data_IF_502502701090
#
_entry.id   IF_502502701090
#
_cell.length_a   1.000
_cell.length_b   1.000
_cell.length_c   1.000
_cell.angle_alpha   90.00
_cell.angle_beta   90.00
_cell.angle_gamma   90.00
#
_symmetry.space_group_name_H-M   'P 1'
#
loop_
_entity.id
_entity.type
_entity.pdbx_description
1 polymer ?
#
# COMPACT_ATOMS: atom_id res chain seq x y z
N UNK A 1 -8.48 5.67 12.90
CA UNK A 1 -8.65 6.66 11.34
C UNK A 1 -10.47 6.21 11.48
N UNK A 2 -11.16 7.01 11.04
CA UNK A 2 -12.38 6.44 10.93
C UNK A 2 -13.08 7.46 9.49
N UNK A 3 -14.01 6.32 8.58
CA UNK A 3 -14.68 7.34 7.81
C UNK A 3 -15.83 8.00 8.19
N UNK A 4 -16.43 8.91 7.13
CA UNK A 4 -17.37 9.70 7.48
C UNK A 4 -18.74 8.71 8.52
N UNK A 5 -18.78 7.69 8.22
CA UNK A 5 -19.87 6.89 8.71
C UNK A 5 -19.34 5.96 9.51
N UNK A 6 -18.33 6.68 10.39
CA UNK A 6 -17.74 5.87 11.80
C UNK A 6 -16.92 4.33 11.66
N UNK A 7 -16.27 4.54 10.39
CA UNK A 7 -16.23 2.83 9.60
C UNK A 7 -14.30 2.86 9.97
N UNK A 8 -13.69 1.91 10.11
CA UNK A 8 -12.13 1.80 10.04
C UNK A 8 -12.08 2.41 8.91
N UNK A 9 -10.68 2.86 9.06
CA UNK A 9 -10.09 3.19 7.42
C UNK A 9 -8.53 2.89 7.44
N UNK A 10 -8.72 1.67 6.50
CA UNK A 10 -7.00 1.24 6.05
C UNK A 10 -5.97 2.65 5.25
N UNK A 11 -4.93 2.05 5.21
CA UNK A 11 -3.63 2.97 4.38
C UNK A 11 -4.55 4.60 4.56
N UNK A 12 -4.84 4.90 5.38
CA UNK A 12 -4.41 6.73 5.70
C UNK A 12 -3.01 6.68 6.51
N UNK A 13 -2.32 7.39 5.89
CA UNK A 13 -0.81 8.16 6.10
C UNK A 13 -1.18 9.15 7.65
N UNK A 14 -0.58 8.44 8.67
CA UNK A 14 -0.73 9.31 9.17
C UNK A 14 0.95 10.26 9.68
N UNK A 15 1.21 10.93 9.96
CA UNK A 15 2.37 11.76 10.06
C UNK A 15 2.24 12.58 11.17
N UNK A 16 3.53 11.97 12.28
CA UNK A 16 3.68 12.84 13.22
C UNK A 16 4.56 14.28 13.23
N UNK A 17 5.03 15.76 14.05
CA UNK A 17 5.65 16.34 13.63
C UNK A 17 5.65 16.94 15.05
N UNK A 18 7.02 15.91 15.86
CA UNK A 18 7.39 16.40 17.44
C UNK A 18 7.49 17.72 17.05
N UNK A 19 7.13 18.41 18.17
CA UNK A 19 7.82 19.99 18.44
C UNK A 19 9.55 19.74 19.25
N UNK A 20 10.18 18.90 19.49
CA UNK A 20 11.29 18.95 19.99
C UNK A 20 11.97 17.15 19.57
N UNK A 21 12.18 17.13 18.46
CA UNK A 21 12.98 15.67 18.19
C UNK A 21 14.46 15.47 18.72
N UNK A 22 14.35 15.43 19.39
CA UNK A 22 15.51 15.19 20.88
C UNK A 22 15.34 13.68 20.66
N UNK A 23 16.77 12.75 19.99
CA UNK A 23 17.23 11.75 19.95
C UNK A 23 17.11 11.14 18.83
N UNK A 24 17.43 9.48 18.31
CA UNK A 24 17.47 9.31 17.36
C UNK A 24 16.33 8.29 16.69
N UNK A 25 15.50 9.12 15.60
CA UNK A 25 14.66 9.30 14.92
C UNK A 25 14.38 7.67 14.57
N UNK A 26 12.68 6.64 15.10
CA UNK A 26 12.82 5.94 14.70
C UNK A 26 13.13 5.21 13.23
N UNK A 27 13.35 4.07 13.53
CA UNK A 27 12.97 3.29 11.89
C UNK A 27 11.34 2.51 11.40
N UNK A 28 10.39 3.28 11.07
CA UNK A 28 9.70 3.03 11.22
C UNK A 28 9.12 2.05 9.64
N UNK A 29 9.85 2.78 8.62
CA UNK A 29 9.61 2.54 7.29
C UNK A 29 10.64 1.47 6.37
N UNK A 30 9.74 1.22 5.48
CA UNK A 30 11.36 -0.15 4.81
C UNK A 30 11.99 1.06 4.21
N UNK A 31 13.26 0.68 4.25
CA UNK A 31 14.14 1.16 3.57
C UNK A 31 14.37 1.64 2.19
N UNK A 32 14.33 0.28 1.47
CA UNK A 32 13.85 -0.12 -0.07
C UNK A 32 12.48 -1.06 -0.15
N UNK A 33 11.53 -0.15 -0.33
CA UNK A 33 9.96 -1.09 -0.36
C UNK A 33 9.68 -1.44 -1.92
N UNK A 34 9.32 -2.36 -2.04
CA UNK A 34 8.81 -3.18 -3.59
C UNK A 34 7.56 -3.06 -3.72
N UNK A 35 7.22 -1.99 -5.36
CA UNK A 35 5.89 -2.09 -5.52
C UNK A 35 5.64 -2.97 -6.76
N UNK A 36 4.60 -4.01 -6.34
CA UNK A 36 4.56 -4.80 -7.87
C UNK A 36 3.24 -4.61 -8.51
N UNK A 37 3.23 -5.08 -9.44
CA UNK A 37 2.36 -4.56 -10.51
C UNK A 37 1.67 -6.35 -10.60
N UNK A 38 0.89 -6.59 -10.07
CA UNK A 38 -0.12 -8.07 -10.38
C UNK A 38 -1.97 -7.85 -10.27
N UNK A 39 -2.21 -8.41 -11.14
CA UNK A 39 -3.52 -8.52 -11.23
C UNK A 39 -3.52 -7.18 -11.81
N UNK A 40 -3.15 -6.26 -12.90
CA UNK A 40 -3.82 -4.97 -13.38
C UNK A 40 -3.81 -3.54 -12.08
N UNK A 41 -3.03 -4.29 -10.81
CA UNK A 41 -3.23 -3.37 -9.94
C UNK A 41 -1.34 -3.25 -9.17
N UNK A 42 -1.27 -1.76 -8.61
CA UNK A 42 -0.21 -1.31 -7.69
C UNK A 42 -0.33 -2.06 -6.50
N UNK A 43 0.41 -2.79 -6.03
CA UNK A 43 0.74 -3.33 -4.91
C UNK A 43 2.10 -4.04 -4.06
N UNK A 44 1.70 -2.60 -2.92
CA UNK A 44 0.92 -2.18 -1.92
C UNK A 44 0.46 -0.89 -2.76
N UNK A 45 -1.20 -0.82 -2.64
CA UNK A 45 -1.79 0.33 -3.76
C UNK A 45 -1.50 1.77 -2.86
N UNK A 46 -0.82 2.17 -1.91
CA UNK A 46 -0.20 3.26 -1.01
C UNK A 46 1.30 2.50 -0.20
N UNK A 47 2.55 3.28 -0.49
CA UNK A 47 3.34 3.07 -0.31
C UNK A 47 3.97 4.43 0.44
N UNK A 48 4.58 3.87 1.94
CA UNK A 48 5.25 5.15 2.32
C UNK A 48 6.79 5.28 2.88
N UNK A 49 7.09 6.36 2.50
CA UNK A 49 8.25 6.14 2.12
C UNK A 49 9.37 7.92 2.47
N UNK A 50 10.67 7.48 3.06
CA UNK A 50 11.23 9.00 3.16
C UNK A 50 11.40 9.94 2.12
N UNK A 51 12.12 10.57 1.69
CA UNK A 51 13.05 11.50 0.79
C UNK A 51 14.26 11.22 0.79
N UNK A 52 14.48 10.41 -0.49
CA UNK A 52 15.86 9.54 -1.02
C UNK A 52 16.05 8.34 -0.70
N UNK A 53 14.60 7.84 -0.81
CA UNK A 53 14.46 6.55 -0.73
C UNK A 53 14.24 5.58 -2.23
N UNK A 54 15.29 4.46 -2.42
CA UNK A 54 14.78 4.43 -3.61
C UNK A 54 13.69 2.93 -3.48
N UNK A 55 12.50 2.83 -4.70
CA UNK A 55 11.15 2.37 -4.66
C UNK A 55 11.64 1.31 -5.65
N UNK A 56 11.74 -0.41 -5.59
CA UNK A 56 11.52 -1.04 -6.64
C UNK A 56 10.37 -0.91 -7.05
N UNK A 57 10.60 -1.06 -8.85
CA UNK A 57 8.69 -1.61 -9.09
C UNK A 57 9.17 -3.16 -10.18
N UNK A 58 8.23 -3.91 -9.99
CA UNK A 58 8.30 -5.03 -10.64
C UNK A 58 7.06 -5.55 -11.57
N UNK A 59 6.82 -6.12 -12.62
CA UNK A 59 5.67 -6.99 -12.65
C UNK A 59 5.82 -8.07 -13.14
N UNK A 60 5.00 -8.79 -12.59
CA UNK A 60 4.41 -10.11 -11.83
C UNK A 60 3.17 -10.48 -12.76
N UNK A 61 2.63 -9.71 -13.33
CA UNK A 61 1.77 -9.73 -14.73
C UNK A 61 2.61 -10.46 -15.81
N UNK A 62 1.88 -11.43 -16.72
CA UNK A 62 2.57 -11.54 -17.83
C UNK A 62 2.26 -11.34 -19.05
N UNK A 63 1.96 -9.99 -18.99
CA UNK A 63 1.62 -8.48 -20.00
C UNK A 63 2.46 -7.63 -19.25
N UNK A 64 2.74 -6.13 -20.02
CA UNK A 64 3.51 -5.78 -19.91
C UNK A 64 2.69 -4.48 -19.36
N UNK A 65 3.44 -3.50 -18.21
CA UNK A 65 2.51 -2.13 -17.77
C UNK A 65 3.77 -1.10 -17.78
N UNK A 66 3.25 -0.19 -17.91
CA UNK A 66 4.16 0.93 -17.20
C UNK A 66 3.90 1.56 -15.77
N UNK A 67 4.95 2.02 -15.49
CA UNK A 67 4.69 2.89 -14.01
C UNK A 67 5.00 4.09 -15.04
N UNK A 68 3.92 5.14 -14.51
CA UNK A 68 3.96 6.70 -14.86
C UNK A 68 4.01 7.52 -12.95
N UNK A 69 4.74 8.04 -12.70
CA UNK A 69 4.49 8.47 -11.11
C UNK A 69 4.33 10.05 -11.87
N UNK A 70 3.06 10.51 -11.18
CA UNK A 70 3.11 12.41 -11.39
C UNK A 70 2.96 12.54 -9.85
N UNK A 71 4.15 13.67 -9.19
CA UNK A 71 3.86 14.24 -8.38
C UNK A 71 2.89 15.07 -8.23
N UNK A 72 2.13 15.49 -7.02
CA UNK A 72 0.25 15.27 -6.53
C UNK A 72 0.66 16.65 -5.85
N UNK A 73 0.17 17.67 -6.29
CA UNK A 73 -0.47 18.54 -5.21
C UNK A 73 1.43 19.64 -4.91
N UNK A 74 1.25 20.67 -4.35
CA UNK A 74 2.06 21.10 -3.00
C UNK A 74 1.90 20.26 -1.81
N UNK A 75 3.05 19.88 -1.17
CA UNK A 75 2.63 19.30 -0.17
C UNK A 75 2.30 20.50 0.75
N UNK A 76 1.78 20.60 1.97
CA UNK A 76 1.77 21.79 2.41
C UNK A 76 3.19 21.64 3.75
N UNK A 77 3.34 22.82 3.09
CA UNK A 77 5.05 23.51 2.93
C UNK A 77 6.04 22.47 3.48
N UNK A 78 6.52 21.61 1.82
CA UNK A 78 7.55 21.58 1.73
C UNK A 78 8.75 22.77 2.15
N UNK A 79 9.49 22.61 2.65
CA UNK A 79 10.46 23.96 3.30
C UNK A 79 10.60 24.64 2.67
N UNK A 80 10.98 25.97 2.30
CA UNK A 80 11.21 26.46 1.24
C UNK A 80 12.94 25.90 0.97
N UNK A 81 12.64 25.80 -0.89
CA UNK A 81 13.60 25.23 -1.46
C UNK A 81 14.04 23.77 -1.54
N UNK A 82 12.95 22.96 -0.98
CA UNK A 82 12.87 21.15 -1.04
C UNK A 82 12.53 21.15 -2.56
N UNK A 83 13.83 20.33 -2.98
CA UNK A 83 13.66 19.78 -4.41
C UNK A 83 12.06 18.69 -4.69
N UNK A 84 11.55 19.44 -5.69
CA UNK A 84 9.98 18.54 -6.21
C UNK A 84 10.50 16.70 -6.67
N UNK A 85 9.96 15.98 -6.55
CA UNK A 85 10.49 14.16 -7.31
C UNK A 85 9.46 14.75 -8.86
N UNK A 86 10.55 14.42 -9.52
CA UNK A 86 10.08 14.51 -11.20
C UNK A 86 9.11 13.68 -11.90
N UNK A 87 8.90 13.55 -12.89
CA UNK A 87 7.64 12.73 -13.47
C UNK A 87 8.42 12.01 -13.81
N UNK A 88 8.13 10.68 -13.61
CA UNK A 88 8.62 9.65 -14.01
C UNK A 88 8.07 8.48 -14.68
N UNK A 89 8.57 7.71 -16.48
CA UNK A 89 7.90 6.79 -17.07
C UNK A 89 8.40 5.61 -17.17
N UNK A 90 8.28 4.80 -16.88
CA UNK A 90 8.90 3.21 -17.30
C UNK A 90 7.82 2.40 -17.82
N UNK A 91 8.72 1.00 -18.84
CA UNK A 91 7.91 -0.39 -18.70
C UNK A 91 8.14 -0.99 -18.63
N UNK A 92 7.58 -2.26 -17.93
CA UNK A 92 8.29 -3.15 -17.25
C UNK A 92 7.18 -4.67 -17.86
N UNK A 93 8.41 -4.94 -18.85
CA UNK A 93 7.83 -6.35 -19.50
C UNK A 93 7.23 -7.17 -18.96
N UNK A 94 6.18 -7.92 -19.23
CA UNK A 94 5.40 -9.01 -18.70
C UNK A 94 6.47 -10.37 -18.15
N UNK A 95 5.93 -10.70 -17.13
CA UNK A 95 6.75 -11.92 -16.23
C UNK A 95 6.51 -12.76 -17.12
N UNK A 96 7.88 -13.55 -17.70
CA UNK A 96 7.91 -15.05 -17.81
C UNK A 96 7.79 -16.29 -17.30
N UNK A 97 6.99 -17.11 -17.83
CA UNK A 97 7.10 -18.37 -16.63
C UNK A 97 8.33 -18.74 -16.24
N UNK A 98 8.65 -19.12 -14.55
CA UNK A 98 9.75 -19.71 -14.63
C UNK A 98 10.92 -18.77 -14.66
N UNK A 99 10.84 -17.52 -14.52
CA UNK A 99 11.64 -16.44 -14.65
C UNK A 99 11.13 -15.61 -13.68
N UNK A 100 12.37 -14.88 -12.64
CA UNK A 100 12.36 -13.71 -11.89
C UNK A 100 10.99 -12.57 -12.84
N UNK A 101 10.37 -11.67 -11.98
CA UNK A 101 9.63 -10.35 -12.64
C UNK A 101 10.75 -9.57 -13.20
N UNK A 102 10.31 -8.79 -14.39
CA UNK A 102 11.19 -7.83 -14.56
C UNK A 102 10.98 -6.14 -13.69
N UNK A 103 12.05 -5.79 -13.44
CA UNK A 103 12.03 -4.45 -12.57
C UNK A 103 12.63 -3.54 -12.86
N UNK A 104 12.68 -1.91 -12.32
CA UNK A 104 12.88 -0.89 -12.46
C UNK A 104 13.14 -0.04 -10.91
N UNK A 105 14.67 0.40 -10.75
CA UNK A 105 14.71 1.69 -9.36
C UNK A 105 14.17 2.87 -9.62
N UNK A 106 13.00 3.33 -8.84
CA UNK A 106 12.89 4.60 -8.98
C UNK A 106 13.50 5.64 -7.45
N UNK A 107 14.54 6.48 -7.61
CA UNK A 107 14.89 7.54 -6.14
C UNK A 107 13.63 8.60 -6.22
N UNK A 108 13.02 9.00 -5.04
CA UNK A 108 12.86 9.50 -4.70
C UNK A 108 12.92 10.92 -3.61
N UNK A 109 13.63 11.61 -4.12
CA UNK A 109 14.27 12.80 -3.06
C UNK A 109 13.32 13.62 -2.98
N UNK A 110 12.28 13.44 -2.91
CA UNK A 110 11.49 15.02 -2.29
C UNK A 110 10.28 14.15 -1.56
N UNK A 111 9.73 15.30 -0.80
CA UNK A 111 8.52 14.99 -0.13
C UNK A 111 7.45 15.39 -0.57
N UNK A 112 6.15 14.79 -0.64
CA UNK A 112 5.35 14.93 -1.35
C UNK A 112 4.23 13.36 -1.63
N UNK A 113 2.87 13.78 -2.52
CA UNK A 113 2.61 12.81 -3.23
C UNK A 113 2.70 11.89 -4.06
N UNK A 114 3.37 10.64 -5.00
CA UNK A 114 3.46 10.73 -6.31
C UNK A 114 2.16 10.13 -6.59
N UNK A 115 1.27 10.21 -7.41
CA UNK A 115 0.58 9.85 -8.01
C UNK A 115 1.26 8.58 -8.83
N UNK A 116 0.91 7.00 -8.90
CA UNK A 116 1.17 5.98 -9.75
C UNK A 116 0.20 5.79 -10.32
N UNK A 117 0.09 5.51 -12.46
CA UNK A 117 -0.43 5.25 -12.96
C UNK A 117 -0.14 3.85 -14.21
N UNK A 118 -0.57 3.67 -14.59
CA UNK A 118 0.12 2.31 -15.69
C UNK A 118 -0.67 3.12 -17.08
N UNK A 119 0.36 3.15 -18.28
CA UNK A 119 -0.34 3.73 -19.70
C UNK A 119 -1.25 3.16 -20.48
N UNK A 120 -1.12 1.56 -20.16
CA UNK A 120 -2.38 0.64 -20.18
C UNK A 120 -3.33 0.46 -20.41
N UNK A 121 -3.28 0.42 -18.96
CA UNK A 121 -4.40 0.15 -17.68
C UNK A 121 -4.72 1.46 -17.22
N UNK A 122 -5.75 1.96 -17.57
CA UNK A 122 -6.05 3.22 -16.72
C UNK A 122 -6.79 3.27 -15.35
N UNK A 123 -7.15 1.65 -14.90
CA UNK A 123 -7.69 1.59 -13.80
C UNK A 123 -6.44 1.26 -12.32
N UNK A 124 -5.31 1.48 -12.95
CA UNK A 124 -4.16 0.73 -11.87
C UNK A 124 -3.85 2.48 -11.41
N UNK A 125 -3.67 2.15 -10.29
CA UNK A 125 -4.03 3.34 -9.75
C UNK A 125 -3.39 3.66 -7.92
N UNK A 126 -1.89 3.70 -7.80
CA UNK A 126 -1.43 3.58 -7.06
C UNK A 126 -1.18 4.95 -6.27
N UNK A 127 -0.60 5.19 -4.90
CA UNK A 127 0.63 6.00 -4.82
C UNK A 127 1.83 5.83 -3.88
N UNK A 128 2.70 6.62 -3.91
CA UNK A 128 3.68 7.07 -2.98
C UNK A 128 3.87 8.10 -2.00
N UNK A 129 3.85 7.83 -0.62
CA UNK A 129 3.55 8.94 0.56
C UNK A 129 4.96 9.31 0.66
N UNK A 130 6.14 10.35 0.45
CA UNK A 130 7.19 10.95 0.75
C UNK A 130 7.15 11.68 1.76
N UNK A 131 7.36 10.80 3.33
CA UNK A 131 7.42 11.83 3.98
C UNK A 131 8.07 12.41 4.47
N UNK A 132 8.02 14.04 5.20
CA UNK A 132 9.18 14.73 5.63
C UNK A 132 9.23 14.29 7.18
N UNK A 133 8.83 13.20 7.48
CA UNK A 133 9.05 12.88 9.11
C UNK A 133 9.13 11.81 9.66
N UNK A 134 10.03 11.44 10.56
CA UNK A 134 10.16 9.88 10.34
C UNK A 134 9.51 9.32 11.39
N UNK A 135 8.30 10.18 12.05
CA UNK A 135 6.85 9.66 12.53
C UNK A 135 6.08 9.24 11.71
N UNK A 136 5.97 8.16 10.76
CA UNK A 136 5.19 8.32 9.69
C UNK A 136 4.84 6.32 9.75
N UNK A 137 3.20 6.64 9.16
CA UNK A 137 2.82 4.96 9.85
C UNK A 137 1.85 5.03 8.72
N UNK A 138 0.98 3.85 7.89
CA UNK A 138 0.03 4.38 7.53
C UNK A 138 -0.73 3.06 8.22
N UNK A 139 -2.13 2.97 8.55
CA UNK A 139 -2.94 2.34 9.27
C UNK A 139 -3.20 1.22 8.84
N UNK A 140 -3.87 0.37 9.93
CA UNK A 140 -4.13 -0.88 9.63
C UNK A 140 -5.72 -1.02 9.02
N UNK A 141 -6.19 -2.32 8.70
CA UNK A 141 -7.39 -2.47 8.61
C UNK A 141 -8.49 -2.23 9.96
N UNK A 142 -8.02 -2.12 10.68
CA UNK A 142 -8.60 -1.88 12.16
C UNK A 142 -8.24 -0.07 12.16
N UNK A 143 -8.00 0.58 10.97
CA UNK A 143 -8.07 1.59 10.89
C UNK A 143 -6.92 2.39 12.45
N UNK A 144 -5.94 1.63 12.67
CA UNK A 144 -5.51 2.46 13.61
C UNK A 144 -3.63 1.99 13.23
N UNK A 145 -3.05 3.69 13.34
CA UNK A 145 -1.60 3.18 13.16
C UNK A 145 -1.10 3.44 14.68
N UNK A 146 0.15 3.08 15.34
CA UNK A 146 0.87 2.77 16.21
C UNK A 146 2.53 3.42 16.60
N UNK A 147 2.50 4.40 17.06
CA UNK A 147 4.37 4.89 16.89
C UNK A 147 4.63 4.56 17.96
N UNK A 148 5.03 4.06 18.14
CA UNK A 148 6.20 4.14 19.36
C UNK A 148 7.27 4.83 19.14
N UNK A 149 7.51 5.41 20.75
CA UNK A 149 8.63 6.49 20.82
C UNK A 149 8.49 8.07 20.32
N UNK A 150 7.37 8.64 20.34
CA UNK A 150 7.27 10.20 19.92
C UNK A 150 7.81 10.49 21.21
N UNK A 151 8.62 11.42 21.05
CA UNK A 151 9.10 12.24 21.61
C UNK A 151 8.21 13.54 22.63
N UNK A 152 7.79 13.37 24.01
CA UNK A 152 6.78 14.09 24.72
C UNK A 152 6.53 15.69 24.48
N UNK A 153 5.53 15.99 24.56
CA UNK A 153 5.47 17.55 24.61
C UNK A 153 4.45 17.79 23.29
N UNK A 154 4.39 19.42 23.15
CA UNK A 154 3.97 19.57 21.51
C UNK A 154 4.31 19.03 20.67
N UNK A 155 3.10 18.21 19.47
CA UNK A 155 3.24 18.00 18.35
C UNK A 155 2.16 18.39 17.21
N UNK A 156 2.50 17.88 16.05
CA UNK A 156 1.18 18.53 14.87
C UNK A 156 1.06 16.90 14.24
N UNK A 157 0.10 16.49 14.57
CA UNK A 157 -0.86 15.63 13.64
C UNK A 157 -1.56 15.88 12.07
N UNK A 158 -0.49 15.07 11.20
CA UNK A 158 -1.36 15.47 9.77
C UNK A 158 -1.39 13.95 9.25
N UNK A 159 -2.88 14.18 8.76
CA UNK A 159 -3.56 12.49 7.89
C UNK A 159 -3.36 13.22 6.50
N UNK A 160 -3.23 12.43 5.45
CA UNK A 160 -3.54 12.16 4.29
C UNK A 160 -4.36 10.63 4.15
N UNK A 161 -5.26 10.75 2.50
CA UNK A 161 -5.58 9.27 2.46
C UNK A 161 -5.81 9.42 0.82
N UNK A 162 -5.35 8.65 0.23
CA UNK A 162 -5.74 8.74 -1.42
C UNK A 162 -7.22 9.33 -1.64
N UNK A 163 -8.47 8.48 -0.97
CA UNK A 163 -9.70 9.43 -1.41
C UNK A 163 -10.06 10.43 -1.06
N UNK A 164 -8.75 11.32 -0.38
CA UNK A 164 -9.45 12.92 0.30
C UNK A 164 -9.19 14.15 -1.04
N UNK A 165 -10.13 14.63 -1.46
CA UNK A 165 -10.05 15.74 -2.39
C UNK A 165 -9.42 17.08 -1.95
N UNK A 166 -9.82 17.09 -0.31
CA UNK A 166 -8.93 18.18 0.02
C UNK A 166 -7.86 17.98 1.19
N UNK A 167 -6.92 18.55 1.21
CA UNK A 167 -5.56 18.09 2.38
C UNK A 167 -6.75 18.71 3.88
N UNK A 168 -6.89 17.83 4.97
CA UNK A 168 -7.22 18.48 6.68
C UNK A 168 -5.72 19.12 6.79
N UNK A 169 -6.06 20.06 7.83
CA UNK A 169 -5.24 21.00 8.14
C UNK A 169 -4.70 20.11 9.64
N UNK A 170 -3.07 20.25 9.76
CA UNK A 170 -2.66 19.68 10.83
C UNK A 170 -3.12 20.19 12.22
N UNK A 171 -3.42 18.91 13.34
CA UNK A 171 -4.17 19.02 14.28
C UNK A 171 -3.44 18.97 15.44
N UNK A 172 -3.02 19.83 16.23
CA UNK A 172 -2.20 19.61 17.54
C UNK A 172 -2.65 18.40 18.11
N UNK A 173 -1.27 18.26 18.52
CA UNK A 173 -1.28 17.16 19.52
C UNK A 173 -0.46 17.48 21.06
N UNK A 174 -0.26 16.72 22.31
CA UNK A 174 0.11 16.73 23.39
C UNK A 174 0.73 15.10 23.54
N UNK A 175 1.44 15.15 23.21
CA UNK A 175 2.27 13.90 23.98
C UNK A 175 2.90 13.71 24.95
N UNK A 176 2.31 12.87 26.06
CA UNK A 176 2.82 12.55 27.38
C UNK A 176 3.11 11.17 27.54
N UNK A 177 3.46 11.33 28.83
CA UNK A 177 4.34 9.67 29.19
C UNK A 177 2.91 8.68 29.45
N UNK A 178 3.09 7.60 28.27
CA UNK A 178 2.24 6.74 28.04
C UNK A 178 1.50 6.64 26.72
N UNK A 179 0.92 5.86 27.28
CA UNK A 179 -0.63 5.55 25.50
C UNK A 179 -1.52 7.06 25.45
N UNK A 180 -1.30 7.61 24.25
CA UNK A 180 -1.69 8.60 24.24
C UNK A 180 -2.60 8.06 22.44
N UNK A 181 -3.75 8.18 23.00
CA UNK A 181 -5.02 7.89 22.04
C UNK A 181 -5.48 8.95 21.03
N UNK A 182 -5.88 9.38 20.04
CA UNK A 182 -6.43 10.10 19.02
C UNK A 182 -7.59 9.57 18.29
N UNK A 183 -8.59 10.42 17.59
CA UNK A 183 -9.03 9.95 16.82
C UNK A 183 -9.09 10.92 15.72
N UNK A 184 -9.13 10.81 14.33
CA UNK A 184 -9.78 11.73 13.19
C UNK A 184 -10.75 11.45 12.51
N UNK A 185 -11.75 11.50 12.15
CA UNK A 185 -12.71 11.21 11.27
C UNK A 185 -12.38 11.98 10.16
N UNK A 186 -12.45 11.29 8.94
CA UNK A 186 -12.16 11.57 7.77
C UNK A 186 -13.64 11.98 6.87
N UNK A 187 -13.75 12.62 6.06
CA UNK A 187 -15.20 13.01 5.08
C UNK A 187 -15.63 12.19 4.13
N UNK A 188 -14.18 11.23 3.80
CA UNK A 188 -14.33 10.34 2.97
C UNK A 188 -15.14 8.91 3.30
N UNK A 189 -15.39 8.21 2.15
CA UNK A 189 -16.16 6.50 2.33
C UNK A 189 -15.10 5.50 1.21
N UNK A 190 -14.03 5.34 2.28
CA UNK A 190 -13.14 4.66 0.91
C UNK A 190 -13.81 3.35 0.41
N UNK A 191 -13.21 2.94 -1.01
CA UNK A 191 -14.04 2.10 -1.55
C UNK A 191 -13.19 0.60 -1.07
N UNK A 192 -13.78 -0.34 -0.12
CA UNK A 192 -13.16 -1.45 0.02
C UNK A 192 -12.48 -1.76 -1.34
N UNK A 193 -11.11 -1.28 -0.94
CA UNK A 193 -9.90 -2.53 -1.94
C UNK A 193 -10.11 -3.95 -1.83
N UNK A 194 -10.84 -5.32 -2.80
CA UNK A 194 -10.64 -6.29 -2.10
C UNK A 194 -8.99 -6.72 -2.15
N UNK A 195 -8.85 -6.97 -1.08
CA UNK A 195 -7.08 -7.58 -1.51
C UNK A 195 -7.12 -8.78 -2.46
N UNK A 196 -5.37 -8.55 -3.57
CA UNK A 196 -5.84 -9.72 -4.36
C UNK A 196 -5.70 -11.34 -3.46
N UNK A 197 -6.30 -12.23 -4.07
CA UNK A 197 -6.72 -13.45 -3.49
C UNK A 197 -5.24 -13.66 -3.19
N UNK A 198 -4.69 -14.30 -1.81
CA UNK A 198 -3.71 -14.61 -1.23
C UNK A 198 -3.38 -16.12 -2.37
N UNK A 199 -2.04 -16.23 -2.80
CA UNK A 199 -1.36 -17.39 -3.27
C UNK A 199 -1.58 -18.42 -2.49
N UNK A 200 -2.38 -19.86 -3.25
CA UNK A 200 -2.12 -20.89 -2.41
C UNK A 200 -1.31 -21.13 -2.01
N UNK A 201 -0.56 -21.59 -0.77
CA UNK A 201 0.48 -21.75 -0.13
C UNK A 201 0.55 -23.31 -0.55
N UNK A 202 1.99 -23.48 -1.35
CA UNK A 202 2.19 -24.51 -1.40
C UNK A 202 2.71 -25.15 -0.09
N UNK A 203 1.32 -25.95 0.41
CA UNK A 203 2.42 -27.19 1.20
C UNK A 203 2.97 -27.72 1.11
N UNK A 204 4.18 -28.77 1.54
CA UNK A 204 4.74 -29.85 0.98
C UNK A 204 4.13 -30.92 1.83
N UNK A 205 3.34 -31.67 0.45
CA UNK A 205 3.46 -33.40 1.10
C UNK A 205 2.85 -33.53 2.41
N UNK A 206 1.66 -34.08 2.58
CA UNK A 206 0.89 -34.92 3.48
C UNK A 206 0.34 -36.45 2.69
N UNK A 207 0.36 -37.37 2.87
CA UNK A 207 0.26 -38.79 1.97
C UNK A 207 -1.32 -38.89 1.49
N UNK A 208 -0.41 -40.01 0.49
CA UNK A 208 -1.95 -40.19 -0.68
C UNK A 208 -3.15 -40.72 -0.04
N UNK A 209 -3.79 -40.51 0.16
CA UNK A 209 -5.45 -41.14 0.68
C UNK A 209 -5.62 -41.62 -0.56
N UNK A 210 -5.78 -43.35 -0.51
CA UNK A 210 -7.00 -44.12 -2.25
C UNK A 210 -7.63 -43.83 -1.96
N UNK A 211 -8.53 -43.77 -3.34
CA UNK A 211 -9.70 -43.91 -3.65
C UNK A 211 -10.36 -44.98 -4.31
N UNK A 212 -10.75 -45.57 -2.82
CA UNK A 212 -11.59 -46.52 -3.41
C UNK A 212 -12.94 -46.43 -4.46
N UNK A 213 -12.48 -47.38 -5.54
CA UNK A 213 -13.78 -47.16 -6.42
C UNK A 213 -14.63 -47.75 -5.62
N UNK A 214 -15.82 -47.38 -6.00
CA UNK A 214 -17.71 -47.47 -5.88
C UNK A 214 -17.86 -48.44 -6.89
N UNK A 215 -18.43 -49.74 -6.80
CA UNK A 215 -19.33 -50.65 -7.80
C UNK A 215 -20.42 -49.54 -8.16
N UNK A 216 -20.44 -49.92 -9.83
CA UNK A 216 -21.81 -49.53 -10.69
C UNK A 216 -22.51 -50.98 -10.46
N UNK A 217 -23.59 -50.38 -10.42
CA UNK A 217 -25.09 -51.15 -10.69
C UNK A 217 -25.67 -50.23 -11.12
N UNK A 218 -26.63 -50.64 -12.30
CA UNK A 218 -27.52 -50.34 -12.90
C UNK A 218 -27.92 -50.64 -14.12
N UNK A 219 -28.87 -52.33 -14.19
CA UNK A 219 -29.00 -53.09 -15.71
C UNK A 219 -30.21 -52.45 -16.20
N UNK A 220 -29.91 -52.05 -17.04
CA UNK A 220 -31.32 -51.65 -18.19
C UNK A 220 -31.19 -52.82 -19.33
N UNK A 221 -31.91 -54.19 -19.07
CA UNK A 221 -32.50 -54.96 -20.59
C UNK A 221 -33.01 -54.46 -20.97
N UNK A 222 -33.09 -54.73 -22.32
CA UNK A 222 -34.02 -54.23 -23.67
C UNK A 222 -33.91 -55.22 -24.78
N UNK A 223 -34.99 -56.38 -24.94
CA UNK A 223 -35.18 -57.78 -25.66
C UNK A 223 -35.47 -56.24 -26.84
N UNK A 224 -34.78 -57.55 -28.19
CA UNK A 224 -35.55 -57.76 -29.05
C UNK A 224 -34.75 -58.51 -29.86
N UNK A 225 -35.95 -59.89 -30.18
CA UNK A 225 -35.32 -60.94 -30.98
C UNK A 225 -35.97 -60.78 -32.43
N UNK A 226 -35.22 -61.37 -33.13
CA UNK A 226 -35.18 -62.24 -33.93
C UNK A 226 -34.20 -63.03 -34.58
#
# INVERSE_FOLDING_TARGET
>A
MLDREGKPVPDAVVVIYPGNATGTPPSLLQASPTIEQEKMRFVPAVTVVSAGTTVRFTNQDRWDHHVRGNPTGVAPAAAPGAAASTNFELRLAGKTDGKPANFADVKLDASGVVLLGCHLHGSMRGHVFVTDSAWSLKTDNDGIARFPSVPDGAAQVRVWHAEQLVDLPRKALNVVPGPVLDTVQLSVVPRVRRAPPATPGNTPGGPMGAYSQAPTQGAHAHHRGS
#
